data_IF_884202379108
#
_entry.id   IF_884202379108
#
_cell.length_a   1.000
_cell.length_b   1.000
_cell.length_c   1.000
_cell.angle_alpha   90.00
_cell.angle_beta   90.00
_cell.angle_gamma   90.00
#
_symmetry.space_group_name_H-M   'P 1'
#
loop_
_entity.id
_entity.type
_entity.pdbx_description
1 polymer ?
#
# COMPACT_ATOMS: atom_id res chain seq x y z
N UNK A 1 -64.54 -0.11 32.03
CA UNK A 1 -65.93 0.73 33.34
C UNK A 1 -65.47 1.84 33.62
N UNK A 2 -66.86 3.23 33.23
CA UNK A 2 -66.39 4.34 33.88
C UNK A 2 -65.93 5.74 33.30
N UNK A 3 -67.10 6.16 32.75
CA UNK A 3 -66.52 7.43 31.89
C UNK A 3 -66.31 8.83 33.10
N UNK A 4 -65.49 9.66 32.83
CA UNK A 4 -66.40 10.98 33.41
C UNK A 4 -65.81 12.14 32.47
N UNK A 5 -66.25 13.03 31.66
CA UNK A 5 -65.87 14.82 31.54
C UNK A 5 -66.13 15.43 32.12
N UNK A 6 -65.38 16.69 32.28
CA UNK A 6 -65.76 17.77 32.63
C UNK A 6 -64.85 18.55 31.93
N UNK A 7 -65.76 19.78 30.85
CA UNK A 7 -64.52 20.27 29.70
C UNK A 7 -64.54 21.93 30.45
N UNK A 8 -63.70 22.69 30.18
CA UNK A 8 -63.68 24.41 30.52
C UNK A 8 -62.90 24.73 29.35
N UNK A 9 -63.45 25.97 28.30
CA UNK A 9 -63.17 26.31 27.16
C UNK A 9 -61.91 27.55 27.69
N UNK A 10 -61.14 27.66 27.21
CA UNK A 10 -60.22 28.80 27.83
C UNK A 10 -60.37 29.41 25.54
N UNK A 11 -60.06 30.15 24.96
CA UNK A 11 -59.69 30.97 24.04
C UNK A 11 -58.21 30.77 23.79
N UNK A 12 -57.40 30.17 22.79
CA UNK A 12 -56.22 30.32 22.30
C UNK A 12 -56.28 31.88 22.39
N UNK A 13 -54.82 32.58 22.48
CA UNK A 13 -54.27 33.46 22.39
C UNK A 13 -53.45 33.76 20.99
N UNK A 14 -53.11 34.05 20.23
CA UNK A 14 -52.54 33.76 18.92
C UNK A 14 -50.85 34.29 19.04
N UNK A 15 -50.51 33.09 18.81
CA UNK A 15 -48.88 33.39 18.69
C UNK A 15 -48.57 33.75 17.60
N UNK A 16 -47.73 34.85 18.48
CA UNK A 16 -46.60 36.09 18.03
C UNK A 16 -45.75 35.23 17.43
N UNK A 17 -45.61 35.14 16.25
CA UNK A 17 -44.40 35.23 15.03
C UNK A 17 -43.15 35.90 15.46
N UNK A 18 -42.10 34.46 16.36
CA UNK A 18 -40.76 35.05 16.64
C UNK A 18 -39.89 34.99 15.67
N UNK A 19 -39.55 35.66 14.54
CA UNK A 19 -38.98 35.48 13.54
C UNK A 19 -37.32 35.24 14.65
N UNK A 20 -36.64 34.65 14.96
CA UNK A 20 -35.65 34.21 15.55
C UNK A 20 -34.39 34.78 14.71
N UNK A 21 -33.52 35.16 14.70
CA UNK A 21 -32.41 36.10 13.88
C UNK A 21 -31.64 35.00 13.48
N UNK A 22 -31.96 34.84 12.36
CA UNK A 22 -30.60 34.00 11.23
C UNK A 22 -29.46 34.18 11.20
N UNK A 23 -28.69 34.09 12.58
CA UNK A 23 -27.33 33.93 12.51
C UNK A 23 -26.92 33.25 11.54
N UNK A 24 -26.21 34.15 10.45
CA UNK A 24 -25.55 33.41 9.57
C UNK A 24 -24.49 32.69 10.75
N UNK A 25 -24.28 31.63 11.41
CA UNK A 25 -23.20 30.42 11.72
C UNK A 25 -22.33 30.44 10.09
N UNK A 26 -21.29 30.98 9.94
CA UNK A 26 -20.54 30.72 8.96
C UNK A 26 -19.80 28.72 9.84
N UNK A 27 -19.97 27.95 9.31
CA UNK A 27 -18.93 26.35 9.90
C UNK A 27 -17.78 27.00 9.63
N UNK A 28 -16.87 26.66 10.93
CA UNK A 28 -15.46 26.68 10.79
C UNK A 28 -15.36 26.37 9.39
N UNK A 29 -14.09 26.85 8.57
CA UNK A 29 -13.71 26.35 7.71
C UNK A 29 -12.66 25.02 7.90
N UNK A 30 -13.35 23.63 8.03
CA UNK A 30 -12.67 22.55 8.13
C UNK A 30 -11.09 22.83 7.73
N UNK A 31 -10.11 22.53 8.94
CA UNK A 31 -8.53 22.81 8.74
C UNK A 31 -8.80 21.59 7.91
N UNK A 32 -8.52 21.22 6.47
CA UNK A 32 -8.10 19.90 6.08
C UNK A 32 -7.32 19.18 6.79
N UNK A 33 -7.33 17.80 7.83
CA UNK A 33 -7.06 16.90 8.36
C UNK A 33 -5.36 16.42 6.96
N UNK A 34 -4.34 16.65 7.49
CA UNK A 34 -3.48 16.38 6.24
C UNK A 34 -3.42 15.10 6.76
N UNK A 35 -3.35 14.17 5.47
CA UNK A 35 -3.71 12.74 5.32
C UNK A 35 -2.02 12.17 5.51
N UNK A 36 -1.97 10.97 6.57
CA UNK A 36 -0.66 10.51 6.62
C UNK A 36 -0.45 8.91 6.02
N UNK A 37 0.78 8.59 5.16
CA UNK A 37 0.75 7.52 4.22
C UNK A 37 1.72 6.45 4.81
N UNK A 38 1.97 5.61 5.19
CA UNK A 38 3.01 4.59 5.66
C UNK A 38 3.67 3.82 4.07
N UNK A 39 5.01 4.37 4.09
CA UNK A 39 5.22 3.49 2.73
C UNK A 39 6.48 2.06 3.05
N UNK A 40 6.20 0.99 2.61
CA UNK A 40 7.03 -0.03 3.01
C UNK A 40 7.99 0.14 2.00
N UNK A 41 9.44 -0.25 2.07
CA UNK A 41 10.47 -0.26 1.38
C UNK A 41 11.46 -1.89 1.92
N UNK A 42 11.91 -2.06 0.89
CA UNK A 42 13.34 -3.53 0.87
C UNK A 42 14.22 -2.57 1.38
N UNK A 43 14.82 -3.61 2.13
CA UNK A 43 16.45 -2.92 2.80
C UNK A 43 17.06 -3.72 1.49
N UNK A 44 16.54 -4.35 0.87
CA UNK A 44 17.38 -5.24 -0.55
C UNK A 44 17.17 -4.81 -1.78
N UNK A 45 16.85 -3.52 -1.85
CA UNK A 45 16.56 -2.58 -3.04
C UNK A 45 14.93 -2.39 -3.68
N UNK A 46 14.79 -1.33 -4.24
CA UNK A 46 13.75 -0.50 -4.41
C UNK A 46 13.42 0.06 -5.84
N UNK A 47 12.39 -0.56 -6.38
CA UNK A 47 13.15 0.32 -8.14
C UNK A 47 12.70 1.76 -7.77
N UNK A 48 13.22 2.61 -8.20
CA UNK A 48 13.51 4.29 -7.48
C UNK A 48 12.25 4.80 -8.24
N UNK A 49 11.58 4.89 -9.51
CA UNK A 49 10.62 5.47 -10.04
C UNK A 49 9.05 5.23 -9.29
N UNK A 50 9.14 3.65 -9.08
CA UNK A 50 8.00 2.82 -7.80
C UNK A 50 7.51 3.78 -6.54
N UNK A 51 8.88 4.48 -6.01
CA UNK A 51 8.77 5.33 -5.08
C UNK A 51 8.82 6.95 -5.43
N UNK A 52 8.95 7.66 -6.26
CA UNK A 52 9.17 8.84 -7.03
C UNK A 52 7.97 9.11 -7.31
N UNK A 53 7.47 8.15 -8.12
CA UNK A 53 6.38 8.87 -8.93
C UNK A 53 4.80 8.94 -7.57
N UNK A 54 4.51 7.72 -6.57
CA UNK A 54 3.50 7.94 -5.19
C UNK A 54 4.07 9.22 -4.83
N UNK A 55 5.20 9.21 -4.08
CA UNK A 55 6.06 10.14 -3.20
C UNK A 55 5.56 11.50 -3.85
N UNK A 56 5.96 12.07 -5.12
CA UNK A 56 5.95 13.38 -5.34
C UNK A 56 3.72 13.50 -5.59
N UNK A 57 3.39 12.63 -5.77
CA UNK A 57 1.51 12.58 -5.96
C UNK A 57 1.24 12.30 -4.24
N UNK A 58 1.79 12.22 -3.63
CA UNK A 58 1.73 12.52 -2.33
C UNK A 58 2.08 13.84 -1.66
N UNK A 59 2.97 14.59 -1.89
CA UNK A 59 3.88 15.65 -1.17
C UNK A 59 2.87 16.82 -2.32
N UNK A 60 2.76 16.42 -3.39
CA UNK A 60 1.50 17.47 -4.38
C UNK A 60 0.14 17.49 -3.60
N UNK A 61 -0.37 16.48 -2.56
CA UNK A 61 -1.16 16.31 -2.27
C UNK A 61 -1.46 17.32 -0.66
N UNK A 62 -0.61 17.30 0.02
CA UNK A 62 0.00 18.05 1.11
C UNK A 62 0.04 17.05 2.29
N UNK A 63 0.10 15.45 2.06
CA UNK A 63 0.08 14.16 3.08
C UNK A 63 1.40 14.33 3.74
N UNK A 64 1.34 13.24 4.77
CA UNK A 64 2.62 13.28 5.13
C UNK A 64 3.05 11.92 5.20
N UNK A 65 4.00 12.00 4.80
CA UNK A 65 4.98 10.28 4.80
C UNK A 65 5.83 10.09 5.65
N UNK A 66 5.58 8.42 6.46
CA UNK A 66 6.57 8.11 6.76
C UNK A 66 7.01 6.75 6.07
N UNK A 67 8.24 6.40 6.32
CA UNK A 67 8.98 4.97 5.67
C UNK A 67 9.46 4.01 7.08
N UNK A 68 9.17 2.61 6.34
CA UNK A 68 9.44 1.78 6.83
C UNK A 68 9.95 0.43 6.85
N UNK A 69 11.00 -0.15 6.99
CA UNK A 69 11.43 -1.09 6.14
C UNK A 69 11.65 -2.37 7.44
N UNK A 70 11.91 -3.40 7.16
CA UNK A 70 11.93 -4.40 7.92
C UNK A 70 13.05 -4.92 9.53
N UNK A 71 13.86 -3.75 9.23
CA UNK A 71 15.12 -3.73 10.25
C UNK A 71 15.20 -2.34 10.59
N UNK A 72 15.13 -1.64 10.09
CA UNK A 72 14.91 0.23 10.40
C UNK A 72 16.42 0.53 9.46
N UNK A 73 17.21 -0.04 8.63
CA UNK A 73 17.77 0.08 7.72
C UNK A 73 17.31 0.89 7.00
N UNK A 74 18.24 1.90 6.09
CA UNK A 74 17.77 3.29 5.19
C UNK A 74 17.48 2.30 3.58
N UNK A 75 16.34 2.45 3.51
CA UNK A 75 16.42 1.08 1.58
C UNK A 75 17.44 1.85 0.85
N UNK A 76 17.75 1.26 -0.10
CA UNK A 76 18.72 1.54 -1.22
C UNK A 76 17.72 1.55 -2.75
N UNK A 77 18.26 2.54 -3.62
CA UNK A 77 17.57 2.08 -4.89
C UNK A 77 18.34 1.00 -5.81
N UNK A 78 17.63 0.48 -6.34
CA UNK A 78 18.35 -0.82 -7.52
C UNK A 78 19.11 0.36 -8.32
N UNK A 79 20.10 -0.03 -8.75
CA UNK A 79 21.51 0.45 -9.41
C UNK A 79 20.27 0.68 -10.68
N UNK A 80 19.74 -0.41 -11.80
CA UNK A 80 19.08 0.14 -12.97
C UNK A 80 18.13 1.26 -12.74
N UNK A 81 17.22 1.21 -11.69
CA UNK A 81 16.61 2.46 -11.38
C UNK A 81 17.07 3.73 -11.50
N UNK A 82 18.35 3.80 -11.59
CA UNK A 82 19.06 5.12 -11.45
C UNK A 82 19.75 5.13 -12.82
N UNK A 83 19.91 4.47 -13.57
CA UNK A 83 20.53 4.47 -15.06
C UNK A 83 19.68 4.53 -16.34
N UNK A 84 19.88 5.71 -17.00
CA UNK A 84 18.76 6.06 -18.06
C UNK A 84 19.64 5.12 -19.18
N UNK A 85 20.40 4.62 -18.95
CA UNK A 85 21.17 3.64 -20.41
C UNK A 85 20.97 1.88 -19.84
N UNK A 86 20.17 1.78 -18.93
CA UNK A 86 19.69 0.38 -18.76
C UNK A 86 18.86 -0.11 -19.72
N UNK A 87 19.29 -0.99 -20.68
CA UNK A 87 17.86 -1.96 -21.03
C UNK A 87 17.74 -2.80 -20.33
N UNK A 88 16.21 -3.00 -19.86
CA UNK A 88 15.69 -4.24 -19.02
C UNK A 88 15.54 -5.45 -20.60
N UNK A 89 16.11 -6.60 -20.05
CA UNK A 89 16.60 -7.49 -21.12
C UNK A 89 15.27 -8.19 -21.71
N UNK A 90 14.04 -8.25 -20.82
CA UNK A 90 12.97 -8.96 -21.46
C UNK A 90 11.82 -7.58 -22.32
N UNK A 91 12.13 -6.43 -22.18
CA UNK A 91 11.65 -5.09 -22.69
C UNK A 91 12.55 -5.03 -23.98
N UNK A 92 13.72 -5.48 -24.05
CA UNK A 92 14.57 -5.08 -25.10
C UNK A 92 15.19 -3.29 -24.80
N UNK A 93 14.65 -2.72 -24.02
CA UNK A 93 14.61 -0.53 -24.43
C UNK A 93 14.82 -0.48 -23.33
N UNK A 94 15.28 0.60 -22.92
CA UNK A 94 15.30 1.72 -22.03
C UNK A 94 13.88 1.60 -20.80
N UNK A 95 13.88 1.50 -19.50
CA UNK A 95 13.10 1.92 -18.58
C UNK A 95 12.80 2.82 -18.03
N UNK A 96 13.75 3.68 -17.80
CA UNK A 96 14.52 4.65 -16.71
C UNK A 96 14.22 5.78 -17.83
N UNK A 97 13.86 7.06 -17.30
CA UNK A 97 14.36 8.56 -18.34
C UNK A 97 15.49 8.98 -17.44
N UNK A 98 15.93 9.61 -18.41
CA UNK A 98 17.16 10.63 -17.37
C UNK A 98 16.49 11.13 -16.75
N UNK A 99 15.23 11.78 -16.48
CA UNK A 99 15.26 12.95 -15.57
C UNK A 99 14.93 12.31 -14.44
N UNK A 100 14.19 10.79 -14.57
CA UNK A 100 13.49 9.82 -13.55
C UNK A 100 15.08 9.75 -12.79
N UNK A 101 16.03 8.76 -13.11
CA UNK A 101 17.12 8.44 -13.18
C UNK A 101 17.98 9.13 -12.09
N UNK A 102 17.52 10.58 -12.33
CA UNK A 102 18.48 11.84 -11.34
C UNK A 102 17.54 12.07 -10.47
N UNK A 103 16.07 12.01 -9.83
CA UNK A 103 15.59 12.35 -8.98
C UNK A 103 15.86 11.16 -8.26
N UNK A 104 16.02 9.81 -8.96
CA UNK A 104 15.86 8.82 -7.69
C UNK A 104 17.59 8.95 -7.48
N UNK A 105 18.64 9.41 -8.33
CA UNK A 105 19.90 9.58 -6.95
C UNK A 105 19.77 10.41 -6.29
N UNK A 106 18.69 11.87 -6.34
CA UNK A 106 18.61 12.78 -5.44
C UNK A 106 17.89 12.07 -4.14
N UNK A 107 17.58 11.40 -4.11
CA UNK A 107 16.54 10.99 -3.20
C UNK A 107 17.39 9.74 -2.16
N UNK A 108 18.25 8.94 -3.28
CA UNK A 108 18.60 7.37 -2.51
C UNK A 108 20.41 8.29 -2.46
N UNK A 109 20.91 9.28 -2.21
CA UNK A 109 21.98 9.77 -1.95
C UNK A 109 21.89 9.93 -0.05
N UNK A 110 23.10 8.96 0.27
CA UNK A 110 22.84 8.91 1.77
C UNK A 110 22.79 10.75 2.60
N UNK A 111 23.25 11.32 1.73
CA UNK A 111 23.30 12.85 2.29
C UNK A 111 21.66 13.47 2.27
N UNK A 112 20.44 13.24 1.52
CA UNK A 112 19.46 13.31 1.29
C UNK A 112 18.59 12.70 2.64
N UNK A 113 17.78 13.72 3.36
CA UNK A 113 17.47 13.11 4.94
C UNK A 113 15.91 12.25 4.70
N UNK A 114 15.86 12.24 3.34
CA UNK A 114 14.41 11.87 3.39
C UNK A 114 14.23 10.17 3.55
N UNK A 115 14.85 9.52 3.15
CA UNK A 115 14.59 8.22 4.17
C UNK A 115 15.63 7.78 4.87
N UNK A 116 16.00 8.50 5.87
CA UNK A 116 17.53 8.78 7.00
C UNK A 116 16.11 7.84 7.99
N UNK A 117 16.05 7.03 8.97
CA UNK A 117 15.68 6.72 9.99
C UNK A 117 14.91 5.80 9.82
N UNK A 118 14.10 5.07 8.39
CA UNK A 118 12.73 4.65 8.58
C UNK A 118 12.79 3.51 9.79
N UNK A 119 11.53 3.47 9.83
CA UNK A 119 10.78 2.91 11.48
C UNK A 119 11.26 1.35 10.75
N UNK A 120 11.25 0.49 12.20
CA UNK A 120 11.76 -0.84 11.72
C UNK A 120 11.08 -1.52 12.32
N UNK A 121 10.48 -2.21 10.96
CA UNK A 121 9.17 -3.72 11.59
C UNK A 121 9.36 -4.31 12.72
N UNK A 122 10.81 -4.43 12.44
CA UNK A 122 11.62 -5.59 13.95
C UNK A 122 11.32 -5.31 14.85
N UNK A 123 11.14 -3.59 14.95
CA UNK A 123 11.25 -3.17 16.94
C UNK A 123 9.59 -2.88 17.17
N UNK A 124 8.90 -2.59 15.89
CA UNK A 124 7.67 -1.85 16.31
C UNK A 124 6.35 -3.12 16.50
N UNK A 125 6.30 -4.31 15.65
CA UNK A 125 5.60 -5.05 15.53
C UNK A 125 6.20 -6.78 16.32
N UNK A 126 5.70 -6.98 16.68
CA UNK A 126 5.69 -8.53 17.63
C UNK A 126 6.19 -9.44 16.91
N UNK A 127 7.16 -10.47 17.06
CA UNK A 127 7.43 -11.76 16.59
C UNK A 127 6.32 -12.49 16.88
N UNK A 128 5.83 -13.30 15.86
CA UNK A 128 4.73 -14.54 15.48
C UNK A 128 5.30 -15.79 16.38
N UNK A 129 4.76 -16.35 17.51
CA UNK A 129 4.80 -17.49 18.27
C UNK A 129 5.26 -18.84 17.29
N UNK A 130 6.11 -19.58 17.85
CA UNK A 130 5.97 -20.40 16.90
C UNK A 130 5.25 -21.74 17.61
N UNK A 131 4.42 -22.43 16.66
CA UNK A 131 3.07 -23.25 17.39
C UNK A 131 3.81 -24.89 18.02
N UNK A 132 5.27 -24.78 17.81
CA UNK A 132 5.56 -25.72 18.86
C UNK A 132 6.00 -25.49 20.56
N UNK A 133 5.51 -24.51 20.86
CA UNK A 133 5.99 -23.95 22.24
C UNK A 133 5.04 -24.63 23.04
N UNK A 134 5.57 -25.37 24.21
CA UNK A 134 4.37 -25.95 25.06
C UNK A 134 3.60 -24.27 25.73
N UNK A 135 4.30 -23.41 25.71
CA UNK A 135 3.46 -22.12 25.65
C UNK A 135 2.57 -21.14 24.46
N UNK A 136 2.45 -22.07 23.16
CA UNK A 136 2.40 -21.46 22.05
C UNK A 136 0.91 -20.33 22.61
N UNK A 137 -0.34 -21.06 23.07
CA UNK A 137 -1.70 -20.65 23.03
C UNK A 137 -1.33 -19.21 24.21
N UNK A 138 -1.09 -19.40 24.81
CA UNK A 138 -0.80 -18.06 25.88
C UNK A 138 0.16 -16.80 24.92
N UNK A 139 1.01 -17.02 24.33
CA UNK A 139 2.39 -16.06 23.58
C UNK A 139 1.15 -16.03 22.68
N UNK A 140 0.24 -16.95 21.67
CA UNK A 140 -0.78 -16.45 20.88
C UNK A 140 -1.39 -15.22 21.18
N UNK A 141 -2.16 -15.10 22.22
CA UNK A 141 -3.26 -14.23 22.65
C UNK A 141 -1.86 -12.83 23.20
N UNK A 142 -1.17 -13.30 23.67
CA UNK A 142 -0.38 -11.70 24.24
C UNK A 142 -0.04 -11.55 22.68
N UNK A 143 0.44 -12.27 21.74
CA UNK A 143 1.10 -11.73 20.32
C UNK A 143 -0.54 -11.11 19.38
N UNK A 144 -1.40 -10.91 19.49
CA UNK A 144 -2.88 -11.06 19.04
C UNK A 144 -3.10 -9.53 19.88
N UNK A 145 -2.86 -9.88 21.07
CA UNK A 145 -3.08 -8.12 21.72
C UNK A 145 -2.41 -7.19 21.84
N UNK A 146 -1.06 -7.66 21.17
CA UNK A 146 -0.25 -6.31 21.07
C UNK A 146 -0.09 -5.55 19.54
N UNK A 147 -0.86 -7.24 18.87
CA UNK A 147 -1.36 -6.28 17.49
C UNK A 147 -2.09 -5.83 17.36
N UNK A 148 -3.59 -5.23 18.50
CA UNK A 148 -4.56 -4.72 18.40
C UNK A 148 -4.19 -3.08 19.18
N UNK A 149 -2.95 -3.53 20.32
CA UNK A 149 -2.91 -2.11 20.94
C UNK A 149 -2.21 -1.43 19.94
N UNK A 150 -1.10 -2.18 19.44
CA UNK A 150 -0.30 -1.16 18.02
C UNK A 150 -1.56 -0.48 17.33
N UNK A 151 -2.33 -1.42 16.13
CA UNK A 151 -3.39 -1.01 15.73
C UNK A 151 -4.13 0.26 16.63
N UNK A 152 -4.68 0.27 17.51
CA UNK A 152 -5.69 1.24 17.99
C UNK A 152 -4.54 2.96 18.12
N UNK A 153 -3.21 2.52 19.25
CA UNK A 153 -2.27 3.55 19.08
C UNK A 153 -1.58 4.47 18.38
N UNK A 154 -1.16 3.18 17.39
CA UNK A 154 -0.21 3.44 16.27
C UNK A 154 -0.47 3.92 14.87
N UNK A 155 -1.20 2.63 14.30
CA UNK A 155 -1.15 2.50 13.15
C UNK A 155 -2.83 3.11 13.27
N UNK A 156 -3.56 3.54 13.64
CA UNK A 156 -4.62 4.52 13.89
C UNK A 156 -4.32 5.99 13.16
N UNK A 157 -3.14 6.35 13.03
CA UNK A 157 -2.66 7.73 12.47
C UNK A 157 -2.79 7.63 11.30
N UNK A 158 -2.21 6.78 10.70
CA UNK A 158 -2.44 6.43 9.14
C UNK A 158 -3.51 6.76 8.75
N UNK A 159 -3.51 7.18 7.50
CA UNK A 159 -4.91 6.79 6.22
C UNK A 159 -4.87 6.19 5.39
N UNK A 160 -3.70 5.51 4.77
CA UNK A 160 -3.28 3.97 4.01
C UNK A 160 -1.67 3.89 4.29
N UNK A 161 -1.76 2.72 3.66
CA UNK A 161 0.16 1.99 3.10
C UNK A 161 -0.23 1.84 2.20
N UNK A 162 0.94 2.24 1.39
CA UNK A 162 2.03 2.02 0.09
C UNK A 162 3.30 0.58 0.21
N UNK A 163 3.19 0.15 -0.64
CA UNK A 163 4.73 -1.00 -0.77
C UNK A 163 4.98 -0.72 -2.12
N UNK A 164 6.22 -0.62 -1.78
CA UNK A 164 7.22 -0.05 -3.29
C UNK A 164 7.53 -1.49 -3.79
N UNK A 165 7.67 -1.60 -4.89
CA UNK A 165 8.10 -2.85 -5.49
C UNK A 165 9.67 -2.44 -6.32
N UNK A 166 10.15 -3.16 -7.25
CA UNK A 166 11.57 -3.65 -7.31
C UNK A 166 11.84 -5.33 -6.69
N UNK A 167 12.77 -5.66 -7.16
CA UNK A 167 13.29 -7.23 -6.84
C UNK A 167 13.53 -7.10 -5.08
N UNK A 168 13.76 -6.25 -4.45
CA UNK A 168 14.16 -6.60 -3.30
C UNK A 168 13.14 -7.05 -2.29
N UNK A 169 11.50 -6.72 -2.36
CA UNK A 169 10.63 -7.29 -1.67
C UNK A 169 10.69 -9.13 -2.04
N UNK A 170 11.53 -9.26 -3.01
CA UNK A 170 11.16 -10.58 -2.97
C UNK A 170 11.98 -11.54 -2.05
N UNK A 171 12.87 -10.86 -1.63
CA UNK A 171 14.07 -11.21 -0.76
C UNK A 171 13.31 -11.14 0.73
N UNK A 172 12.85 -10.15 1.31
CA UNK A 172 12.61 -9.20 2.86
C UNK A 172 11.21 -8.83 3.38
N UNK A 173 10.36 -8.80 1.94
CA UNK A 173 8.89 -8.21 2.15
C UNK A 173 8.02 -9.53 2.34
N UNK A 174 8.11 -10.30 0.84
CA UNK A 174 7.11 -11.15 0.34
C UNK A 174 7.16 -12.17 1.45
N UNK A 175 7.73 -12.81 2.03
CA UNK A 175 7.55 -13.76 3.30
C UNK A 175 7.96 -13.28 4.50
N UNK A 176 7.36 -12.03 4.99
CA UNK A 176 7.85 -11.20 6.43
C UNK A 176 6.53 -11.42 6.95
N UNK A 177 6.76 -11.84 7.97
CA UNK A 177 5.10 -11.89 8.60
C UNK A 177 4.54 -11.37 9.53
N UNK A 178 5.69 -10.02 9.56
CA UNK A 178 5.58 -8.38 10.37
C UNK A 178 4.89 -7.60 9.14
N UNK A 179 5.17 -8.04 8.14
CA UNK A 179 4.74 -6.93 6.80
C UNK A 179 3.34 -7.91 6.65
N UNK A 180 3.22 -9.08 6.59
CA UNK A 180 1.73 -9.45 6.40
C UNK A 180 0.80 -9.08 7.53
N UNK A 181 1.36 -9.18 9.11
CA UNK A 181 0.79 -8.48 9.87
C UNK A 181 0.27 -6.89 9.89
N UNK A 182 1.23 -6.17 9.55
CA UNK A 182 1.11 -4.67 8.72
C UNK A 182 -0.30 -4.56 7.82
N UNK A 183 -0.46 -5.29 7.27
CA UNK A 183 -1.04 -5.59 5.72
C UNK A 183 -2.22 -5.96 6.29
N UNK A 184 -2.60 -7.00 6.78
CA UNK A 184 -3.91 -7.21 7.78
C UNK A 184 -4.00 -6.27 8.79
N UNK A 185 -3.76 -5.66 9.38
CA UNK A 185 -4.21 -4.56 10.53
C UNK A 185 -5.15 -3.20 9.76
N UNK A 186 -4.22 -2.92 8.55
CA UNK A 186 -4.58 -1.71 8.11
C UNK A 186 -5.78 -2.57 7.32
N UNK A 187 -6.12 -3.91 6.41
CA UNK A 187 -7.36 -4.05 6.09
C UNK A 187 -8.53 -4.48 6.84
N UNK A 188 -8.06 -4.59 8.22
CA UNK A 188 -8.88 -4.44 9.43
C UNK A 188 -9.51 -3.51 9.98
N UNK A 189 -8.67 -1.96 9.84
CA UNK A 189 -9.14 -0.90 9.80
C UNK A 189 -10.28 -0.26 8.39
N UNK A 190 -10.47 -1.00 7.92
CA UNK A 190 -10.82 -0.62 6.37
C UNK A 190 -10.32 0.17 5.91
N UNK A 191 -8.72 0.30 5.70
CA UNK A 191 -7.65 1.31 5.09
C UNK A 191 -7.16 0.64 4.16
N UNK A 192 -7.38 1.89 2.85
CA UNK A 192 -6.52 1.59 1.98
C UNK A 192 -5.01 1.14 1.75
N UNK A 193 -4.69 -0.01 0.76
CA UNK A 193 -3.03 -0.77 1.01
C UNK A 193 -3.52 -0.59 -0.91
N UNK A 194 -2.34 -0.04 -0.81
CA UNK A 194 -1.36 0.18 -2.40
C UNK A 194 -0.25 -0.65 -1.96
N UNK A 195 -0.11 -1.40 -3.44
CA UNK A 195 1.30 -1.82 -4.07
C UNK A 195 1.43 -1.58 -5.47
N UNK A 196 3.11 -2.09 -5.70
CA UNK A 196 3.19 -2.13 -6.77
C UNK A 196 3.90 -3.08 -7.24
N UNK A 197 4.47 -3.47 -8.74
CA UNK A 197 5.73 -4.34 -9.16
C UNK A 197 5.48 -5.28 -8.29
N UNK A 198 6.60 -5.86 -7.85
CA UNK A 198 7.13 -7.38 -7.18
C UNK A 198 6.69 -6.38 -5.20
N UNK A 199 5.81 -5.89 -4.95
CA UNK A 199 5.23 -5.44 -3.73
C UNK A 199 3.63 -5.72 -3.67
N UNK A 200 3.25 -6.43 -4.73
CA UNK A 200 2.11 -6.72 -4.92
C UNK A 200 1.59 -7.88 -4.40
N UNK A 201 2.69 -8.78 -4.91
CA UNK A 201 2.60 -10.54 -3.43
C UNK A 201 2.37 -10.41 -2.28
N UNK A 202 3.44 -9.21 -1.10
CA UNK A 202 2.48 -9.44 0.12
C UNK A 202 1.47 -9.21 0.32
N UNK A 203 0.76 -8.51 -0.73
CA UNK A 203 -0.71 -9.42 -0.23
C UNK A 203 -1.27 -10.34 -0.60
N UNK A 204 -1.22 -11.15 -1.31
CA UNK A 204 -0.81 -12.57 -1.93
C UNK A 204 -1.06 -13.72 -0.86
N UNK A 205 0.24 -13.37 -0.04
CA UNK A 205 0.23 -14.25 1.10
C UNK A 205 -0.04 -13.30 2.28
N UNK A 206 -0.66 -12.52 2.83
CA UNK A 206 -1.60 -12.22 3.93
C UNK A 206 -2.46 -13.04 3.94
N UNK A 207 -2.55 -13.56 4.39
CA UNK A 207 -4.20 -14.54 5.14
C UNK A 207 -5.03 -13.71 6.36
N UNK A 208 -6.05 -13.85 5.81
CA UNK A 208 -7.30 -13.57 6.75
C UNK A 208 -7.52 -14.14 7.73
N UNK A 209 -7.90 -14.17 8.81
CA UNK A 209 -7.47 -14.97 9.92
C UNK A 209 -8.30 -16.05 10.18
N UNK A 210 -9.61 -15.54 10.01
CA UNK A 210 -10.68 -16.66 10.02
C UNK A 210 -10.89 -17.28 9.08
N UNK A 211 -10.92 -17.28 7.52
CA UNK A 211 -11.45 -18.45 6.52
C UNK A 211 -9.42 -18.79 5.72
N UNK A 212 -8.20 -18.02 6.65
CA UNK A 212 -7.16 -18.38 5.55
C UNK A 212 -6.77 -18.03 4.37
N UNK A 213 -7.83 -17.47 3.52
CA UNK A 213 -7.70 -17.32 2.04
C UNK A 213 -6.29 -15.86 2.09
N UNK A 214 -6.31 -15.92 0.90
CA UNK A 214 -5.13 -14.63 0.34
C UNK A 214 -6.59 -13.67 0.52
N UNK A 215 -6.10 -12.15 1.37
CA UNK A 215 -6.70 -11.09 1.70
C UNK A 215 -7.60 -10.19 0.50
N UNK A 216 -6.51 -10.83 -1.14
CA UNK A 216 -7.08 -10.49 -2.11
C UNK A 216 -7.98 -11.41 -3.15
N UNK A 217 -8.51 -12.27 -2.18
CA UNK A 217 -9.64 -13.58 -2.65
C UNK A 217 -10.86 -12.89 -3.11
N UNK A 218 -10.95 -13.81 -4.34
CA UNK A 218 -12.17 -12.38 -5.02
C UNK A 218 -12.06 -10.79 -5.38
N UNK A 219 -10.68 -10.37 -5.46
CA UNK A 219 -10.17 -9.13 -5.59
C UNK A 219 -9.91 -8.98 -7.08
N UNK A 220 -10.20 -7.84 -7.97
CA UNK A 220 -9.47 -7.57 -9.42
C UNK A 220 -7.79 -7.04 -8.58
N UNK A 221 -6.81 -7.33 -9.16
CA UNK A 221 -5.74 -6.97 -9.21
C UNK A 221 -4.92 -6.88 -10.29
N UNK A 222 -3.42 -5.87 -10.81
CA UNK A 222 -2.66 -5.82 -11.41
C UNK A 222 -1.21 -6.15 -10.39
N UNK A 223 -0.22 -6.33 -11.14
CA UNK A 223 1.24 -6.09 -10.63
C UNK A 223 2.16 -6.70 -11.39
N UNK A 224 3.45 -7.07 -11.66
CA UNK A 224 4.54 -7.33 -11.82
C UNK A 224 4.19 -8.33 -13.01
N UNK A 225 3.90 -8.52 -14.58
CA UNK A 225 3.47 -9.61 -15.32
C UNK A 225 4.24 -10.71 -15.89
N UNK A 226 3.87 -12.07 -16.62
CA UNK A 226 4.90 -13.08 -16.65
C UNK A 226 5.75 -12.31 -18.11
N UNK A 227 5.28 -11.34 -19.15
CA UNK A 227 5.21 -11.09 -20.20
C UNK A 227 6.72 -9.78 -19.84
N UNK A 228 6.61 -9.55 -18.69
CA UNK A 228 7.85 -8.48 -18.49
C UNK A 228 8.83 -9.33 -17.46
N UNK A 229 8.73 -10.47 -17.17
CA UNK A 229 9.70 -11.43 -16.55
C UNK A 229 10.34 -12.30 -17.65
N UNK A 230 9.48 -12.62 -18.31
CA UNK A 230 10.09 -14.25 -19.86
C UNK A 230 9.51 -13.78 -20.77
N UNK A 231 10.59 -13.29 -21.46
CA UNK A 231 10.44 -13.33 -23.12
C UNK A 231 11.07 -14.47 -23.90
N UNK A 232 10.21 -15.78 -24.50
CA UNK A 232 11.11 -16.76 -25.32
C UNK A 232 12.32 -17.26 -24.57
N UNK A 233 11.84 -17.61 -23.65
CA UNK A 233 13.42 -18.60 -23.25
C UNK A 233 14.33 -17.80 -22.53
N UNK A 234 14.27 -16.07 -22.73
CA UNK A 234 15.12 -15.23 -21.75
C UNK A 234 15.22 -15.42 -20.89
N UNK A 235 15.40 -16.33 -19.29
CA UNK A 235 15.41 -15.79 -18.18
C UNK A 235 16.09 -14.32 -17.65
N UNK A 236 15.20 -13.52 -17.43
CA UNK A 236 16.13 -12.36 -16.79
C UNK A 236 17.24 -13.07 -16.05
N UNK A 237 18.55 -13.05 -15.81
CA UNK A 237 19.45 -13.91 -15.61
C UNK A 237 20.15 -12.61 -15.30
N UNK A 238 20.17 -12.12 -13.83
CA UNK A 238 21.34 -10.43 -13.38
C UNK A 238 22.21 -9.95 -13.87
N UNK A 239 22.15 -10.11 -15.22
CA UNK A 239 23.36 -9.57 -15.97
C UNK A 239 24.44 -8.22 -15.61
N UNK A 240 23.48 -7.27 -15.13
CA UNK A 240 23.87 -6.14 -14.56
C UNK A 240 23.88 -5.88 -13.09
N UNK A 241 24.11 -6.97 -12.25
CA UNK A 241 25.06 -7.33 -10.89
C UNK A 241 25.95 -6.51 -10.69
N UNK A 242 26.32 -5.28 -9.92
CA UNK A 242 27.06 -4.82 -9.79
C UNK A 242 27.46 -5.60 -8.25
N UNK A 243 28.38 -6.51 -7.99
CA UNK A 243 28.75 -6.71 -6.58
C UNK A 243 28.89 -5.62 -5.80
N UNK A 244 30.12 -4.88 -6.68
CA UNK A 244 30.34 -3.69 -5.87
C UNK A 244 29.63 -2.42 -4.89
N UNK A 245 28.56 -2.61 -5.68
CA UNK A 245 27.27 -1.69 -5.50
C UNK A 245 26.60 -2.29 -3.88
N UNK A 246 26.59 -3.27 -3.77
CA UNK A 246 25.76 -4.26 -2.97
C UNK A 246 24.70 -4.54 -3.76
N UNK A 247 24.30 -3.99 -4.98
CA UNK A 247 22.89 -4.61 -5.97
C UNK A 247 22.68 -5.77 -6.56
N UNK A 248 21.72 -6.17 -5.54
CA UNK A 248 21.62 -7.64 -6.29
C UNK A 248 20.32 -7.91 -6.71
N UNK A 249 20.47 -7.44 -8.07
CA UNK A 249 19.45 -7.53 -9.31
C UNK A 249 19.05 -9.64 -9.44
N UNK A 250 17.98 -10.13 -8.48
CA UNK A 250 18.11 -11.24 -8.16
C UNK A 250 17.14 -11.85 -9.64
N UNK A 251 16.29 -10.85 -10.64
CA UNK A 251 16.00 -11.13 -11.50
C UNK A 251 14.90 -11.72 -11.61
N UNK A 252 13.91 -12.43 -12.07
CA UNK A 252 12.31 -12.98 -12.00
C UNK A 252 12.50 -14.37 -10.90
N UNK A 253 11.27 -14.38 -10.34
CA UNK A 253 11.49 -15.66 -9.43
C UNK A 253 11.08 -16.83 -9.93
N UNK A 254 11.72 -17.45 -9.59
CA UNK A 254 11.17 -19.25 -10.40
C UNK A 254 10.25 -19.47 -10.63
N UNK A 255 9.03 -18.75 -9.70
CA UNK A 255 7.57 -19.19 -10.28
C UNK A 255 7.11 -17.39 -10.32
N UNK A 256 6.76 -17.41 -11.78
CA UNK A 256 6.09 -16.04 -12.14
C UNK A 256 5.52 -15.54 -11.52
N UNK A 257 5.64 -14.31 -10.77
CA UNK A 257 4.94 -13.42 -10.13
C UNK A 257 2.90 -13.82 -10.62
N UNK A 258 2.72 -13.18 -11.72
CA UNK A 258 1.11 -13.54 -12.05
C UNK A 258 0.74 -14.83 -11.73
N UNK A 259 0.88 -15.87 -11.86
CA UNK A 259 0.97 -17.22 -11.21
C UNK A 259 0.40 -17.10 -9.87
N UNK A 260 1.54 -16.98 -8.97
CA UNK A 260 1.16 -16.40 -7.63
C UNK A 260 -0.36 -15.52 -7.72
N UNK A 261 -0.50 -14.11 -8.09
CA UNK A 261 -1.31 -13.55 -7.86
C UNK A 261 -2.77 -14.13 -8.28
N UNK A 262 -2.86 -14.71 -9.76
CA UNK A 262 -3.99 -15.45 -10.47
C UNK A 262 -4.61 -16.60 -9.28
N UNK A 263 -3.37 -17.23 -8.80
CA UNK A 263 -3.77 -18.38 -7.53
C UNK A 263 -4.59 -17.13 -6.40
N UNK A 264 -3.72 -16.45 -5.68
CA UNK A 264 -4.56 -15.69 -4.87
C UNK A 264 -5.87 -15.14 -4.83
N UNK A 265 -6.06 -14.99 -5.95
CA UNK A 265 -7.12 -13.99 -6.15
C UNK A 265 -8.43 -15.14 -6.35
N UNK A 266 -8.19 -15.91 -6.67
CA UNK A 266 -9.10 -17.11 -6.76
C UNK A 266 -10.18 -16.96 -8.17
N UNK A 267 -11.27 -18.14 -7.83
CA UNK A 267 -12.34 -17.80 -8.84
C UNK A 267 -13.13 -16.66 -9.22
N UNK A 268 -12.94 -16.33 -7.83
CA UNK A 268 -14.10 -14.74 -8.18
C UNK A 268 -13.29 -13.62 -8.19
N UNK A 269 -12.12 -13.97 -8.21
CA UNK A 269 -11.13 -12.34 -8.60
C UNK A 269 -10.19 -12.58 -9.82
N UNK A 270 -9.85 -11.14 -10.21
CA UNK A 270 -9.27 -11.93 -11.35
C UNK A 270 -7.72 -10.90 -11.40
N UNK A 271 -6.62 -11.41 -12.18
CA UNK A 271 -5.54 -10.71 -12.30
C UNK A 271 -5.31 -10.40 -13.89
N UNK A 272 -5.30 -8.65 -13.84
CA UNK A 272 -5.11 -8.15 -14.73
C UNK A 272 -3.69 -7.80 -15.49
N UNK A 273 -3.41 -8.40 -16.24
CA UNK A 273 -1.93 -7.69 -16.60
C UNK A 273 -2.03 -6.40 -17.67
N UNK A 274 -2.87 -6.64 -18.11
CA UNK A 274 -2.90 -5.43 -19.33
C UNK A 274 -1.98 -5.03 -20.16
N UNK A 275 -1.40 -6.57 -20.63
CA UNK A 275 -0.05 -6.58 -21.62
C UNK A 275 -0.69 -5.32 -22.92
N UNK A 276 0.07 -4.34 -23.36
CA UNK A 276 -0.18 -3.76 -24.44
C UNK A 276 -0.49 -2.82 -23.88
N UNK A 277 -1.16 -2.02 -22.90
CA UNK A 277 -1.78 -0.71 -22.44
C UNK A 277 -0.38 -0.13 -20.95
N UNK A 278 -0.42 1.36 -21.65
CA UNK A 278 0.64 1.89 -21.44
C UNK A 278 0.68 2.05 -19.90
N UNK A 279 -0.73 2.85 -19.17
CA UNK A 279 -0.59 2.15 -17.89
C UNK A 279 -1.34 0.77 -17.40
N UNK A 280 -1.22 0.52 -15.87
CA UNK A 280 -2.11 -0.25 -15.86
C UNK A 280 -2.59 -0.02 -14.43
N UNK A 281 -3.48 0.52 -13.86
CA UNK A 281 -3.91 0.31 -12.47
C UNK A 281 -5.10 -0.01 -11.46
N UNK A 282 -5.37 -1.24 -11.04
CA UNK A 282 -6.29 -1.51 -10.43
C UNK A 282 -6.83 -0.87 -9.05
N UNK A 283 -8.38 -0.41 -9.04
CA UNK A 283 -8.67 0.03 -7.98
C UNK A 283 -9.89 -1.12 -7.28
N UNK A 284 -9.75 -2.11 -6.58
CA UNK A 284 -10.64 -2.95 -6.22
C UNK A 284 -10.60 -2.75 -4.54
N UNK A 285 -11.03 -2.10 -4.18
CA UNK A 285 -11.27 -1.44 -2.69
C UNK A 285 -11.14 -2.37 -1.37
N UNK A 286 -10.38 -2.61 -0.79
CA UNK A 286 -9.30 -1.09 -0.37
C UNK A 286 -8.15 -1.63 -0.82
N UNK A 287 -8.11 -2.10 -2.38
CA UNK A 287 -6.31 -2.53 -2.62
C UNK A 287 -6.41 -1.86 -3.64
N UNK A 288 -5.58 -0.94 -4.09
CA UNK A 288 -4.88 -0.07 -5.34
C UNK A 288 -3.37 -0.88 -5.49
N UNK A 289 -3.54 -1.26 -6.53
CA UNK A 289 -2.70 -1.72 -7.67
C UNK A 289 -2.44 -1.48 -8.43
N UNK A 290 -0.66 -1.37 -8.68
CA UNK A 290 0.30 -0.76 -9.97
C UNK A 290 0.73 -2.36 -10.65
N UNK A 291 0.89 -2.25 -12.12
CA UNK A 291 1.70 -3.12 -12.55
C UNK A 291 3.23 -3.12 -12.59
N UNK A 292 3.65 -1.36 -12.75
CA UNK A 292 5.27 -1.77 -12.82
C UNK A 292 5.43 -0.27 -13.18
N UNK A 293 6.76 0.03 -12.93
CA UNK A 293 7.66 1.28 -13.12
C UNK A 293 6.66 2.65 -14.31
N UNK A 294 5.95 2.27 -15.43
CA UNK A 294 5.30 2.95 -16.04
C UNK A 294 3.80 3.60 -15.25
N UNK A 295 3.19 3.03 -13.94
CA UNK A 295 2.18 3.03 -13.62
C UNK A 295 2.50 3.83 -12.27
N UNK A 296 3.44 4.26 -11.64
CA UNK A 296 3.57 4.61 -10.50
C UNK A 296 2.93 5.81 -10.03
N UNK A 297 3.43 7.06 -10.91
CA UNK A 297 2.19 8.25 -11.29
C UNK A 297 0.93 8.22 -11.08
N UNK A 298 0.15 6.99 -11.90
CA UNK A 298 -0.81 6.53 -11.59
C UNK A 298 -1.63 6.13 -10.57
N UNK A 299 -0.54 5.37 -9.47
CA UNK A 299 -0.85 4.44 -8.51
C UNK A 299 -0.94 5.47 -7.62
N UNK A 300 0.00 6.22 -7.52
CA UNK A 300 -0.02 7.52 -6.35
C UNK A 300 -1.46 8.39 -6.41
N UNK A 301 -1.95 8.25 -7.90
CA UNK A 301 -3.27 9.57 -7.90
C UNK A 301 -4.42 8.48 -7.75
N UNK A 302 -4.52 7.05 -8.14
CA UNK A 302 -5.84 6.47 -7.60
C UNK A 302 -5.80 6.39 -6.11
N UNK A 303 -4.56 6.50 -5.18
CA UNK A 303 -4.95 6.25 -3.65
C UNK A 303 -5.20 7.57 -3.31
N UNK A 304 -4.60 8.99 -3.89
CA UNK A 304 -5.59 9.95 -3.14
C UNK A 304 -6.59 10.08 -3.93
N UNK A 305 -7.39 9.34 -4.85
CA UNK A 305 -9.13 9.48 -5.34
C UNK A 305 -9.54 8.88 -4.47
N UNK A 306 -8.67 7.62 -3.38
CA UNK A 306 -9.92 6.57 -3.00
C UNK A 306 -9.70 7.27 -1.89
N UNK A 307 -8.90 8.15 -1.19
CA UNK A 307 -8.65 8.95 -0.16
C UNK A 307 -9.57 9.54 0.03
N UNK A 308 -9.76 10.67 -0.78
CA UNK A 308 -10.23 11.92 -1.19
C UNK A 308 -11.70 11.79 -1.89
N UNK A 309 -11.88 11.15 -2.41
CA UNK A 309 -12.79 10.82 -3.42
C UNK A 309 -14.09 9.52 -3.03
N UNK A 310 -13.16 8.99 -2.20
CA UNK A 310 -14.29 7.47 -2.33
C UNK A 310 -13.82 6.71 -3.17
N UNK A 311 -12.83 6.72 -4.22
CA UNK A 311 -13.06 5.90 -5.36
C UNK A 311 -13.21 4.49 -4.61
N UNK A 312 -13.81 3.52 -5.22
CA UNK A 312 -14.09 2.42 -5.02
C UNK A 312 -13.33 0.96 -6.03
N UNK A 313 -13.78 1.79 -7.51
CA UNK A 313 -13.46 0.52 -8.56
C UNK A 313 -13.00 1.41 -9.46
N UNK A 314 -12.22 1.16 -10.16
CA UNK A 314 -11.40 1.43 -11.19
C UNK A 314 -10.10 0.69 -12.16
N UNK A 315 -10.52 0.32 -13.29
CA UNK A 315 -9.21 -0.50 -14.50
C UNK A 315 -9.74 -1.50 -14.78
N UNK A 316 -10.74 -1.87 -14.60
CA UNK A 316 -11.26 -3.08 -14.88
C UNK A 316 -12.78 -3.21 -15.04
#
# INVERSE_FOLDING_TARGET
>A
VWYRNLGTNSPLQPITNYQLPITNYQLPKEVPMTRKILIILSEWGYWGEELIGPLETFDAAGYQVDFATPTGKRPVALTPSMDATFVDPPLGRPVVSQEMAEKVRAIDDPNNPRLNNPISLRDWLPEKPYWSSPKFLREMEAYYRRLEEIRAKDLSQYDSMLIVGGSGPLVDLVNNQRVHDLILNFYQMDKPIAAECYGVPCLAFARDINDRKSIIWGKHVTGHCLEYDYKDGTGFMGANVNPNLGDINFGPPFYPLEYILRDATGPEGQFHGNVGHEVSVIVDYPFVTGRSTPDSYATGQRLVEVLEKGLRRYGW
#
